data_IF_326615392218
#
_entry.id   IF_326615392218
#
_cell.length_a   1.000
_cell.length_b   1.000
_cell.length_c   1.000
_cell.angle_alpha   90.00
_cell.angle_beta   90.00
_cell.angle_gamma   90.00
#
_symmetry.space_group_name_H-M   'P 1'
#
loop_
_entity.id
_entity.type
_entity.pdbx_description
1 polymer ?
#
# COMPACT_ATOMS: atom_id res chain seq x y z
N UNK A 1 -5.07 -30.19 7.79
CA UNK A 1 -4.79 -29.74 9.17
C UNK A 1 -3.37 -30.26 9.32
N UNK A 2 -2.84 -29.43 8.80
CA UNK A 2 -0.74 -29.98 8.58
C UNK A 2 -0.63 -28.19 8.07
N UNK A 3 -0.18 -27.66 9.39
CA UNK A 3 0.43 -26.68 9.40
C UNK A 3 1.94 -26.79 9.20
N UNK A 4 2.59 -26.25 8.23
CA UNK A 4 4.12 -26.20 8.37
C UNK A 4 4.78 -25.08 8.81
N UNK A 5 5.33 -24.80 9.93
CA UNK A 5 5.39 -23.93 10.96
C UNK A 5 7.11 -24.05 10.43
N UNK A 6 7.30 -22.66 9.70
CA UNK A 6 8.63 -22.44 9.66
C UNK A 6 9.89 -22.15 10.45
N UNK A 7 10.57 -23.32 10.84
CA UNK A 7 11.64 -22.48 11.76
C UNK A 7 12.65 -21.66 11.33
N UNK A 8 12.50 -20.55 12.37
CA UNK A 8 13.28 -19.62 12.07
C UNK A 8 14.66 -19.58 12.47
N UNK A 9 15.04 -20.14 11.54
CA UNK A 9 16.73 -20.36 12.24
C UNK A 9 17.91 -19.12 11.66
N UNK A 10 17.96 -18.31 13.05
CA UNK A 10 18.84 -17.09 12.85
C UNK A 10 20.13 -17.39 12.42
N UNK A 11 20.48 -16.86 11.09
CA UNK A 11 21.78 -17.17 10.54
C UNK A 11 22.18 -15.62 10.81
N UNK A 12 23.61 -15.43 11.48
CA UNK A 12 24.12 -14.67 11.38
C UNK A 12 24.77 -13.99 10.33
N UNK A 13 24.19 -13.10 9.39
CA UNK A 13 24.52 -12.29 8.45
C UNK A 13 25.15 -11.44 8.48
N UNK A 14 26.61 -11.81 7.91
CA UNK A 14 27.99 -10.79 7.14
C UNK A 14 27.58 -9.58 6.57
N UNK A 15 27.08 -8.44 7.01
CA UNK A 15 26.96 -7.55 5.84
C UNK A 15 27.54 -7.28 4.64
N UNK A 16 27.18 -7.99 3.71
CA UNK A 16 27.94 -7.40 2.65
C UNK A 16 27.13 -6.63 1.77
N UNK A 17 27.30 -5.51 1.40
CA UNK A 17 26.45 -4.33 0.86
C UNK A 17 25.60 -4.45 -0.04
N UNK A 18 24.36 -4.19 0.05
CA UNK A 18 23.33 -4.54 -1.18
C UNK A 18 23.35 -3.11 -1.88
N UNK A 19 23.63 -2.85 -3.28
CA UNK A 19 23.77 -2.21 -3.97
C UNK A 19 22.84 -2.00 -4.93
N UNK A 20 21.40 -2.38 -5.10
CA UNK A 20 20.19 -2.35 -6.36
C UNK A 20 18.88 -1.98 -5.47
N UNK A 21 18.74 -2.38 -4.45
CA UNK A 21 17.59 -1.71 -3.09
C UNK A 21 17.54 -0.47 -2.88
N UNK A 22 18.92 -0.11 -2.56
CA UNK A 22 19.40 1.67 -2.54
C UNK A 22 18.80 2.51 -3.93
N UNK A 23 18.83 2.09 -5.29
CA UNK A 23 18.44 2.54 -5.98
C UNK A 23 16.40 3.23 -5.92
N UNK A 24 16.09 2.31 -5.24
CA UNK A 24 14.21 2.44 -4.93
C UNK A 24 14.39 3.46 -3.44
N UNK A 25 15.07 3.63 -2.59
CA UNK A 25 15.19 4.10 -1.57
C UNK A 25 16.05 5.09 -1.52
N UNK A 26 16.29 6.34 -2.57
CA UNK A 26 17.43 7.14 -1.95
C UNK A 26 16.81 8.83 -2.03
N UNK A 27 16.94 9.83 -1.29
CA UNK A 27 16.79 11.37 -1.31
C UNK A 27 18.31 12.00 -1.93
N UNK A 28 17.74 12.82 -2.74
CA UNK A 28 18.73 13.80 -3.33
C UNK A 28 18.91 14.93 -2.32
N UNK A 29 18.50 15.11 -1.39
CA UNK A 29 18.36 16.13 0.34
C UNK A 29 17.82 15.82 1.34
N UNK A 30 19.05 15.01 1.90
CA UNK A 30 18.14 14.51 3.48
C UNK A 30 17.92 15.45 4.47
N UNK A 31 16.93 15.81 4.94
CA UNK A 31 16.95 16.86 6.10
C UNK A 31 17.74 16.22 7.48
N UNK A 32 17.93 15.55 7.69
CA UNK A 32 18.81 15.12 8.85
C UNK A 32 20.17 15.92 8.78
N UNK A 33 20.73 16.10 7.45
CA UNK A 33 22.00 16.30 7.20
C UNK A 33 22.28 17.71 7.11
N UNK A 34 20.83 18.84 6.48
CA UNK A 34 20.78 20.00 6.52
C UNK A 34 19.92 20.43 5.87
N UNK A 35 19.66 22.00 5.79
CA UNK A 35 18.55 22.23 4.66
C UNK A 35 18.49 22.01 3.48
N UNK A 36 16.97 21.43 3.27
CA UNK A 36 16.54 20.93 2.22
C UNK A 36 15.74 22.04 1.64
N UNK A 37 14.94 21.92 0.15
CA UNK A 37 13.87 22.98 -0.33
C UNK A 37 12.54 22.05 0.24
N UNK A 38 11.64 23.37 -0.08
CA UNK A 38 10.33 22.43 -0.01
C UNK A 38 9.94 21.20 -0.52
N UNK A 39 9.42 20.10 -0.09
CA UNK A 39 8.62 19.53 -0.78
C UNK A 39 7.46 20.17 -1.37
N UNK A 40 7.26 19.20 -2.54
CA UNK A 40 5.81 20.14 -3.55
C UNK A 40 4.84 18.98 -2.80
N UNK A 41 3.16 19.94 -1.91
CA UNK A 41 2.62 19.19 -1.55
C UNK A 41 1.49 18.81 -2.56
N UNK A 42 0.67 17.95 -2.15
CA UNK A 42 -0.80 17.67 -2.38
C UNK A 42 -1.61 18.55 -1.61
N UNK A 43 -1.73 19.80 -2.17
CA UNK A 43 -2.67 20.66 -1.74
C UNK A 43 -4.28 20.49 -1.63
N UNK A 44 -4.61 19.01 -1.91
CA UNK A 44 -6.02 18.47 -1.83
C UNK A 44 -6.23 17.65 -0.75
N UNK A 45 -7.28 17.47 0.05
CA UNK A 45 -7.65 16.24 0.44
C UNK A 45 -7.86 14.97 -0.20
N UNK A 46 -7.83 15.06 -1.34
CA UNK A 46 -8.19 13.47 -1.96
C UNK A 46 -7.21 13.75 -3.41
N UNK A 47 -6.72 12.84 -3.94
CA UNK A 47 -6.16 12.27 -4.99
C UNK A 47 -6.78 10.73 -5.39
N UNK A 48 -6.67 10.74 -6.79
CA UNK A 48 -7.25 9.59 -7.21
C UNK A 48 -7.02 9.59 -8.58
N UNK A 49 -6.26 8.47 -9.34
CA UNK A 49 -5.70 8.12 -10.33
C UNK A 49 -6.42 6.76 -10.72
N UNK A 50 -7.20 6.50 -12.04
CA UNK A 50 -7.52 5.51 -12.56
C UNK A 50 -6.69 5.48 -14.08
N UNK A 51 -5.60 4.34 -13.46
CA UNK A 51 -4.81 3.96 -14.62
C UNK A 51 -5.03 3.34 -15.78
N UNK A 52 -6.67 3.25 -15.98
CA UNK A 52 -7.07 2.31 -17.70
C UNK A 52 -7.29 3.55 -18.52
N UNK A 53 -7.63 4.93 -18.07
CA UNK A 53 -8.04 5.80 -18.94
C UNK A 53 -7.29 6.43 -20.02
N UNK A 54 -6.10 5.99 -20.17
CA UNK A 54 -4.32 6.12 -20.75
C UNK A 54 -3.56 7.31 -20.34
N UNK A 55 -2.69 7.73 -21.04
CA UNK A 55 -1.57 8.36 -21.25
C UNK A 55 -1.88 9.63 -19.88
N UNK A 56 -3.14 9.98 -19.81
CA UNK A 56 -3.68 11.43 -19.21
C UNK A 56 -3.16 10.78 -17.73
N UNK A 57 -3.65 9.69 -17.62
CA UNK A 57 -3.45 9.19 -15.86
C UNK A 57 -1.78 9.40 -15.34
N UNK A 58 -1.05 9.46 -15.85
CA UNK A 58 -0.18 9.93 -15.42
C UNK A 58 0.51 11.18 -15.38
N UNK A 59 0.04 12.59 -15.52
CA UNK A 59 -0.10 13.77 -15.55
C UNK A 59 0.50 14.11 -13.96
N UNK A 60 -0.19 13.99 -13.21
CA UNK A 60 0.77 13.78 -11.91
C UNK A 60 2.17 12.90 -11.17
N UNK A 61 2.55 11.97 -12.31
CA UNK A 61 3.56 10.68 -12.03
C UNK A 61 4.72 10.93 -12.78
N UNK A 62 6.34 11.16 -11.73
CA UNK A 62 7.08 11.08 -12.51
C UNK A 62 7.23 10.02 -13.16
N UNK A 63 7.96 9.38 -14.04
CA UNK A 63 9.08 8.00 -14.69
C UNK A 63 10.49 8.56 -13.85
N UNK A 64 10.55 7.70 -13.29
CA UNK A 64 11.96 7.65 -12.56
C UNK A 64 12.57 6.58 -13.04
N UNK A 65 12.43 5.40 -13.20
CA UNK A 65 13.03 4.49 -13.95
C UNK A 65 12.54 3.58 -15.22
N UNK A 66 12.80 3.18 -16.18
CA UNK A 66 11.97 2.26 -17.35
C UNK A 66 11.15 3.35 -18.06
N UNK A 67 10.08 2.24 -18.76
CA UNK A 67 8.53 2.78 -18.69
C UNK A 67 7.36 1.95 -18.51
N UNK A 68 6.90 3.20 -18.06
CA UNK A 68 5.24 2.57 -17.77
C UNK A 68 4.43 3.13 -18.44
N UNK A 69 3.36 2.37 -18.89
CA UNK A 69 1.92 2.38 -20.07
C UNK A 69 0.76 2.44 -19.50
N UNK A 70 -0.25 3.12 -19.72
CA UNK A 70 -1.73 2.71 -19.46
C UNK A 70 -1.82 1.35 -20.66
N UNK A 71 -2.91 0.64 -19.86
CA UNK A 71 -3.63 -0.23 -20.29
C UNK A 71 -4.90 -0.60 -19.88
N UNK A 72 -5.67 -1.70 -20.65
CA UNK A 72 -6.94 -2.01 -19.60
C UNK A 72 -7.05 -2.60 -18.92
N UNK A 73 -6.04 -3.11 -17.86
CA UNK A 73 -5.63 -3.25 -16.85
C UNK A 73 -5.28 -2.42 -15.53
N UNK A 74 -4.90 -1.12 -16.24
CA UNK A 74 -4.46 -0.44 -15.28
C UNK A 74 -2.31 0.43 -15.72
N UNK A 75 -2.02 0.71 -15.32
CA UNK A 75 -0.66 1.03 -15.54
C UNK A 75 0.34 -0.45 -15.06
N UNK A 76 0.75 -0.72 -16.25
CA UNK A 76 1.75 -2.01 -16.84
C UNK A 76 3.24 -1.61 -16.23
N UNK A 77 3.71 -2.00 -15.48
CA UNK A 77 5.10 -2.31 -15.05
C UNK A 77 5.91 -3.24 -15.61
N UNK A 78 6.67 -3.68 -16.95
CA UNK A 78 7.09 -5.07 -17.09
C UNK A 78 8.47 -4.81 -16.89
N UNK A 79 9.04 -6.35 -16.50
CA UNK A 79 10.61 -6.22 -17.01
C UNK A 79 10.27 -7.53 -18.25
N UNK A 80 11.02 -6.87 -18.98
CA UNK A 80 11.68 -7.58 -20.38
C UNK A 80 12.94 -8.91 -19.83
N UNK A 81 13.87 -8.24 -19.54
CA UNK A 81 15.34 -8.28 -19.40
C UNK A 81 16.37 -7.63 -18.12
N UNK A 82 16.91 -8.87 -17.63
CA UNK A 82 17.99 -8.16 -16.82
C UNK A 82 18.03 -6.54 -16.82
N UNK A 83 18.01 -5.97 -15.33
CA UNK A 83 18.27 -4.56 -15.17
C UNK A 83 17.15 -3.33 -15.40
N UNK A 84 15.70 -4.15 -15.91
CA UNK A 84 14.70 -3.45 -16.31
C UNK A 84 13.79 -3.27 -14.93
N UNK A 85 13.91 -1.93 -14.40
CA UNK A 85 12.86 -1.56 -13.07
C UNK A 85 11.98 -0.26 -13.36
N UNK A 86 10.75 -0.53 -14.32
CA UNK A 86 9.88 0.45 -14.50
C UNK A 86 9.61 1.01 -12.99
N UNK A 87 9.82 2.27 -12.55
CA UNK A 87 9.25 2.57 -11.20
C UNK A 87 8.76 4.45 -11.71
N UNK A 88 7.49 4.66 -11.16
CA UNK A 88 6.59 5.73 -10.90
C UNK A 88 7.01 6.10 -9.58
N UNK A 89 6.44 7.68 -9.45
CA UNK A 89 6.31 8.25 -8.28
C UNK A 89 5.53 9.41 -8.42
N UNK A 90 4.89 9.69 -7.07
CA UNK A 90 3.91 11.26 -7.15
C UNK A 90 5.00 12.21 -7.49
N UNK A 91 4.05 13.54 -7.98
CA UNK A 91 4.87 14.37 -8.46
C UNK A 91 5.06 15.65 -6.97
N UNK A 92 3.98 14.95 -6.07
CA UNK A 92 3.82 15.66 -4.84
C UNK A 92 4.04 14.65 -3.47
N UNK A 93 3.76 15.14 -2.35
CA UNK A 93 4.04 14.58 -0.96
C UNK A 93 2.83 15.00 -0.80
N UNK A 94 2.55 13.74 0.40
CA UNK A 94 1.46 13.90 1.12
C UNK A 94 1.83 13.50 2.98
N UNK A 95 1.45 13.64 3.50
CA UNK A 95 1.48 14.10 5.35
C UNK A 95 0.97 13.22 5.60
N UNK A 96 0.54 12.25 6.43
CA UNK A 96 -0.10 11.54 7.45
C UNK A 96 -1.64 11.04 5.99
N UNK A 97 -2.22 9.96 6.35
CA UNK A 97 -3.42 9.75 5.48
C UNK A 97 -3.97 8.17 5.40
N UNK A 98 -5.11 8.63 3.98
CA UNK A 98 -4.89 6.76 3.98
C UNK A 98 -4.76 6.70 2.17
N UNK A 99 -4.05 5.15 2.12
CA UNK A 99 -3.65 5.46 0.67
C UNK A 99 -4.15 3.92 0.47
N UNK A 100 -5.28 3.42 -0.89
CA UNK A 100 -5.25 2.69 -1.25
C UNK A 100 -4.39 2.44 -2.51
N UNK A 101 -3.78 1.23 -2.71
CA UNK A 101 -3.58 1.10 -4.07
C UNK A 101 -4.19 -0.35 -4.64
N UNK A 102 -4.92 -0.51 -5.86
CA UNK A 102 -5.91 -1.73 -6.46
C UNK A 102 -4.61 -2.22 -7.52
N UNK A 103 -4.15 -3.52 -7.38
CA UNK A 103 -2.88 -4.06 -8.02
C UNK A 103 -2.93 -5.27 -7.94
N UNK A 104 -2.04 -5.92 -8.85
CA UNK A 104 -1.82 -7.67 -8.93
C UNK A 104 -0.67 -7.44 -9.39
N UNK A 105 0.32 -8.58 -8.42
CA UNK A 105 1.71 -8.73 -8.35
C UNK A 105 1.96 -9.20 -9.55
N UNK A 106 3.37 -9.19 -10.17
CA UNK A 106 3.90 -10.29 -11.41
C UNK A 106 4.08 -11.63 -10.57
N UNK A 107 4.04 -12.25 -11.48
CA UNK A 107 4.11 -13.41 -11.18
C UNK A 107 5.83 -13.75 -11.04
N UNK A 108 6.70 -14.56 -11.39
CA UNK A 108 7.96 -15.09 -11.81
C UNK A 108 9.01 -15.48 -10.30
N UNK A 109 10.11 -16.10 -10.25
CA UNK A 109 10.83 -16.39 -9.30
C UNK A 109 11.84 -14.97 -8.91
N UNK A 110 11.80 -14.27 -7.44
CA UNK A 110 12.85 -13.36 -7.82
C UNK A 110 12.07 -11.75 -8.37
N UNK A 111 10.69 -11.79 -8.74
CA UNK A 111 10.22 -10.57 -9.13
C UNK A 111 9.32 -10.29 -7.93
N UNK A 112 10.12 -8.75 -8.00
CA UNK A 112 8.89 -8.04 -6.67
C UNK A 112 8.66 -7.26 -7.09
N UNK A 113 7.24 -6.89 -6.75
CA UNK A 113 6.21 -5.43 -7.16
C UNK A 113 5.75 -5.24 -6.05
N UNK A 114 6.15 -3.65 -5.66
CA UNK A 114 6.51 -2.58 -4.50
C UNK A 114 5.74 -1.72 -4.88
N UNK A 115 4.95 -0.90 -3.50
CA UNK A 115 4.31 -0.02 -3.33
C UNK A 115 4.95 1.00 -2.01
N UNK A 116 5.48 1.96 -2.00
CA UNK A 116 6.68 2.40 -1.09
C UNK A 116 6.33 3.87 -1.03
N UNK A 117 5.99 4.18 0.25
CA UNK A 117 5.83 5.45 0.64
C UNK A 117 7.24 5.47 1.51
N UNK A 118 7.79 7.17 0.31
CA UNK A 118 9.45 7.59 1.07
C UNK A 118 9.73 8.89 1.15
N UNK A 119 10.03 9.33 1.91
CA UNK A 119 9.82 10.54 2.66
C UNK A 119 11.77 11.00 2.09
N UNK A 120 12.25 12.42 2.40
CA UNK A 120 13.55 12.57 1.97
C UNK A 120 14.37 12.55 3.13
N UNK A 121 14.20 12.42 4.34
CA UNK A 121 14.33 11.82 5.75
C UNK A 121 14.69 10.35 5.58
N UNK A 122 14.05 9.44 4.74
CA UNK A 122 14.42 8.30 4.50
C UNK A 122 13.17 7.49 5.92
N UNK A 123 11.83 8.03 6.19
CA UNK A 123 11.16 7.63 6.85
C UNK A 123 10.50 6.40 5.47
N UNK A 124 10.17 5.06 5.73
CA UNK A 124 9.01 4.19 4.55
C UNK A 124 8.32 3.43 5.16
N UNK A 125 7.48 3.44 4.08
CA UNK A 125 6.31 2.25 4.52
C UNK A 125 6.42 1.40 3.42
N UNK A 126 6.22 0.51 3.13
CA UNK A 126 5.87 -0.25 1.90
C UNK A 126 4.94 -1.62 2.22
N UNK A 127 4.81 -2.07 1.06
CA UNK A 127 4.37 -3.43 0.64
C UNK A 127 5.12 -3.95 -0.25
N UNK A 128 5.39 -5.15 0.05
CA UNK A 128 6.41 -6.05 -1.21
C UNK A 128 5.69 -7.06 -1.80
N UNK A 129 5.43 -7.32 -2.83
CA UNK A 129 4.70 -8.76 -3.50
C UNK A 129 6.06 -9.32 -4.38
N UNK A 130 6.04 -10.65 -3.68
CA UNK A 130 6.96 -11.44 -4.83
C UNK A 130 6.37 -12.35 -5.15
N UNK A 131 6.47 -12.60 -6.21
CA UNK A 131 6.17 -13.32 -7.54
C UNK A 131 6.22 -15.19 -7.51
N UNK A 132 7.27 -15.14 -6.78
CA UNK A 132 8.24 -16.50 -6.12
C UNK A 132 6.45 -17.59 -4.91
N UNK A 133 5.96 -16.38 -4.30
CA UNK A 133 4.90 -16.67 -3.23
C UNK A 133 3.35 -16.02 -3.43
N UNK A 134 2.94 -17.11 -4.58
CA UNK A 134 1.55 -16.27 -4.54
C UNK A 134 0.44 -16.81 -3.51
N UNK A 135 0.53 -16.79 -2.63
CA UNK A 135 -0.01 -16.78 -0.70
C UNK A 135 -0.05 -15.27 0.43
N UNK A 136 1.20 -14.76 -0.09
CA UNK A 136 1.46 -13.73 0.99
C UNK A 136 1.72 -12.53 0.30
N UNK A 137 1.92 -11.40 0.82
CA UNK A 137 3.01 -10.46 0.77
C UNK A 137 3.33 -9.62 1.63
N UNK A 138 4.51 -9.38 1.59
CA UNK A 138 5.52 -8.62 2.98
C UNK A 138 4.82 -7.19 3.11
N UNK A 139 4.55 -6.80 4.26
CA UNK A 139 4.79 -5.25 5.13
C UNK A 139 6.13 -5.05 5.81
N UNK A 140 6.23 -4.04 5.24
CA UNK A 140 8.11 -2.88 6.15
C UNK A 140 7.64 -1.72 6.35
N UNK A 141 8.59 -1.43 7.11
CA UNK A 141 8.94 -0.06 7.51
C UNK A 141 10.22 0.14 7.88
N UNK A 142 10.47 1.46 7.39
CA UNK A 142 12.04 2.32 7.91
C UNK A 142 11.85 3.65 8.78
N UNK A 143 12.47 3.90 9.86
CA UNK A 143 12.56 5.10 10.59
C UNK A 143 13.66 6.05 9.59
N UNK A 144 13.95 6.61 9.03
CA UNK A 144 15.35 7.34 8.73
C UNK A 144 16.77 6.49 8.67
N UNK A 145 15.98 5.83 7.46
CA UNK A 145 17.16 4.82 7.02
C UNK A 145 17.74 3.73 7.99
N UNK A 146 17.27 3.99 9.33
CA UNK A 146 17.89 2.95 10.45
C UNK A 146 17.50 1.38 10.47
N UNK A 147 18.79 0.89 9.30
CA UNK A 147 19.37 -0.55 8.89
C UNK A 147 19.82 -1.33 9.67
N UNK A 148 19.51 -1.19 11.23
CA UNK A 148 20.50 -1.55 12.30
C UNK A 148 19.79 -3.01 12.53
N UNK A 149 18.96 -3.49 11.79
CA UNK A 149 17.56 -4.35 12.21
C UNK A 149 16.54 -4.56 11.07
N UNK A 150 16.75 -6.18 10.80
CA UNK A 150 15.90 -6.40 9.35
C UNK A 150 14.66 -7.11 9.91
N UNK A 151 14.22 -7.01 11.56
CA UNK A 151 12.96 -7.52 12.27
C UNK A 151 11.90 -6.86 11.65
N UNK A 152 11.72 -6.43 11.08
CA UNK A 152 10.78 -5.66 10.49
C UNK A 152 9.30 -5.76 9.52
N UNK A 153 10.24 -7.02 9.09
CA UNK A 153 8.92 -7.50 7.71
C UNK A 153 8.08 -8.40 8.68
N UNK A 154 6.83 -8.43 8.01
CA UNK A 154 6.19 -9.23 8.57
C UNK A 154 4.90 -9.78 7.29
N UNK A 155 4.20 -11.37 6.96
CA UNK A 155 4.11 -11.72 5.93
C UNK A 155 2.42 -12.13 6.23
N UNK A 156 1.76 -11.43 5.75
CA UNK A 156 0.17 -11.45 5.96
C UNK A 156 -0.20 -12.13 4.85
N UNK A 157 -1.05 -13.45 5.09
CA UNK A 157 -1.78 -13.73 3.71
C UNK A 157 -2.51 -13.22 2.71
N UNK A 158 -2.53 -13.34 1.59
CA UNK A 158 -3.15 -12.56 0.88
C UNK A 158 -3.65 -14.07 -0.40
N UNK A 159 -5.05 -14.38 -0.91
CA UNK A 159 -5.17 -15.43 -1.82
C UNK A 159 -4.37 -14.85 -2.96
N UNK A 160 -3.81 -15.54 -3.78
CA UNK A 160 -3.69 -15.49 -5.11
C UNK A 160 -2.85 -14.09 -5.24
N UNK A 161 -2.06 -13.28 -5.06
CA UNK A 161 -1.96 -11.92 -5.48
C UNK A 161 -1.45 -11.92 -6.90
N UNK A 162 -0.68 -12.98 -7.60
CA UNK A 162 -0.28 -12.93 -8.49
C UNK A 162 -1.37 -12.53 -9.54
N UNK A 163 -2.62 -13.98 -9.30
CA UNK A 163 -3.41 -13.82 -10.42
C UNK A 163 -5.13 -13.09 -10.34
N UNK A 164 -4.99 -12.01 -9.06
CA UNK A 164 -6.28 -11.16 -9.11
C UNK A 164 -5.78 -10.23 -8.54
N UNK A 165 -6.62 -9.21 -8.90
CA UNK A 165 -6.62 -7.62 -8.23
C UNK A 165 -7.05 -7.47 -6.58
N UNK A 166 -5.97 -6.91 -5.30
CA UNK A 166 -6.49 -6.98 -4.19
C UNK A 166 -6.02 -5.02 -4.57
N UNK A 167 -6.49 -4.78 -3.03
CA UNK A 167 -6.69 -3.20 -2.93
C UNK A 167 -5.34 -3.46 -1.80
N UNK A 168 -4.81 -3.16 -1.37
CA UNK A 168 -3.94 -2.72 -0.71
C UNK A 168 -3.40 -1.67 -0.29
N UNK A 169 -3.99 -1.25 1.48
CA UNK A 169 -4.14 -0.05 1.86
C UNK A 169 -3.47 0.31 3.09
N UNK A 170 -3.01 1.39 3.20
CA UNK A 170 -2.25 1.88 4.46
C UNK A 170 -2.79 3.25 5.24
N UNK A 171 -3.30 3.53 6.50
CA UNK A 171 -3.73 4.43 7.14
C UNK A 171 -2.28 4.87 8.13
N UNK A 172 -2.07 5.64 7.62
CA UNK A 172 -1.17 6.53 8.39
C UNK A 172 -1.14 7.54 9.06
N UNK A 173 -1.19 7.61 10.29
CA UNK A 173 -1.17 8.48 11.60
C UNK A 173 -0.14 9.11 12.06
N UNK A 174 -0.33 10.33 13.02
CA UNK A 174 0.62 10.17 14.29
C UNK A 174 0.83 9.02 15.52
N UNK A 175 0.06 8.44 15.42
CA UNK A 175 -0.30 7.47 16.42
C UNK A 175 0.23 6.03 16.45
N UNK A 176 -0.32 5.50 14.71
CA UNK A 176 0.13 4.40 14.29
C UNK A 176 0.14 4.36 13.21
N UNK A 177 0.58 2.90 12.04
CA UNK A 177 0.50 2.76 10.65
C UNK A 177 -0.13 1.34 10.91
N UNK A 178 -1.20 0.98 9.98
CA UNK A 178 -2.20 0.24 9.47
C UNK A 178 -2.38 -0.45 8.07
N UNK A 179 -2.08 -1.55 7.79
CA UNK A 179 -2.36 -2.06 6.83
C UNK A 179 -3.13 -3.14 6.70
N UNK A 180 -4.09 -3.09 5.09
CA UNK A 180 -5.52 -3.71 4.72
C UNK A 180 -4.90 -4.03 3.88
N UNK A 181 -6.09 -5.17 3.23
CA UNK A 181 -5.91 -6.12 2.45
C UNK A 181 -7.02 -6.41 1.90
N UNK A 182 -7.86 -5.79 1.29
CA UNK A 182 -9.46 -5.60 0.87
C UNK A 182 -10.26 -5.34 1.75
N UNK A 183 -10.06 -4.46 2.36
CA UNK A 183 -10.95 -4.24 3.84
C UNK A 183 -10.32 -4.60 5.12
N UNK A 184 -9.60 -5.75 4.90
CA UNK A 184 -9.29 -6.50 6.38
C UNK A 184 -8.48 -5.84 7.08
N UNK A 185 -7.99 -5.59 8.21
CA UNK A 185 -6.54 -5.57 9.08
C UNK A 185 -6.05 -6.49 8.78
N UNK A 186 -4.50 -6.68 8.65
CA UNK A 186 -3.50 -7.24 8.31
C UNK A 186 -2.34 -7.23 9.49
N UNK A 187 -2.46 -5.66 9.87
CA UNK A 187 -1.12 -5.28 10.67
C UNK A 187 -1.51 -3.71 11.15
N UNK A 188 -0.94 -3.80 12.19
CA UNK A 188 -0.71 -2.33 12.80
C UNK A 188 0.37 -2.10 13.74
N UNK A 189 1.25 -1.22 13.88
CA UNK A 189 2.61 -0.62 14.22
C UNK A 189 2.62 0.17 15.09
N UNK A 190 2.20 0.31 16.22
CA UNK A 190 2.02 1.72 17.37
C UNK A 190 3.14 2.58 16.91
N UNK A 191 2.81 3.84 17.12
CA UNK A 191 4.25 4.76 17.56
C UNK A 191 5.28 4.32 18.46
N UNK A 192 5.10 3.87 19.55
CA UNK A 192 5.74 3.52 20.76
C UNK A 192 6.57 2.14 20.02
N UNK A 193 6.08 0.92 19.43
CA UNK A 193 6.62 0.03 19.26
C UNK A 193 8.12 0.06 18.03
N UNK A 194 7.79 0.89 17.38
CA UNK A 194 8.81 1.95 16.32
C UNK A 194 10.13 2.56 16.88
N UNK A 195 10.47 1.77 17.95
CA UNK A 195 11.38 2.01 19.03
C UNK A 195 10.95 3.57 19.94
N UNK A 196 10.09 3.48 20.22
CA UNK A 196 9.47 4.73 21.15
C UNK A 196 9.23 5.91 20.40
N UNK A 197 8.69 5.53 18.71
CA UNK A 197 9.08 7.05 17.97
C UNK A 197 10.04 6.93 16.81
N UNK A 198 11.13 6.71 17.44
CA UNK A 198 12.21 7.41 16.98
C UNK A 198 12.66 6.21 15.59
N UNK A 199 11.66 5.11 14.86
CA UNK A 199 11.89 4.78 13.83
C UNK A 199 10.54 4.57 13.68
N UNK A 200 9.79 5.40 13.82
CA UNK A 200 8.16 5.60 13.26
C UNK A 200 8.34 6.45 12.14
N UNK A 201 8.26 6.09 10.62
CA UNK A 201 7.96 6.76 9.82
C UNK A 201 6.80 8.22 9.76
N UNK A 202 7.19 9.14 9.64
CA UNK A 202 6.29 10.20 10.64
C UNK A 202 6.54 11.71 9.75
N UNK A 203 7.21 11.64 8.48
CA UNK A 203 8.13 12.79 8.11
C UNK A 203 6.97 12.78 6.26
N UNK A 204 6.82 14.11 5.45
CA UNK A 204 5.96 13.65 4.42
C UNK A 204 6.46 12.56 3.28
N UNK A 205 5.37 12.08 2.17
CA UNK A 205 5.82 10.84 1.65
C UNK A 205 5.82 11.23 0.34
N UNK A 206 6.47 10.82 -0.71
CA UNK A 206 5.88 10.35 -1.89
C UNK A 206 5.15 8.90 -2.05
N UNK A 207 4.40 8.83 -2.66
CA UNK A 207 4.10 7.41 -3.17
C UNK A 207 5.14 6.95 -4.31
N UNK A 208 5.64 5.78 -4.33
CA UNK A 208 6.15 5.32 -5.51
C UNK A 208 5.94 3.61 -5.57
N UNK A 209 5.38 3.30 -7.01
CA UNK A 209 5.07 1.78 -7.35
C UNK A 209 5.91 1.80 -8.44
N UNK A 210 6.58 0.80 -8.15
CA UNK A 210 7.39 -0.43 -9.32
C UNK A 210 7.95 -1.70 -9.25
N UNK A 211 8.42 -1.86 -10.09
CA UNK A 211 8.75 -3.72 -10.37
C UNK A 211 10.36 -3.35 -10.54
N UNK A 212 10.69 -4.47 -9.58
CA UNK A 212 12.02 -5.20 -9.69
C UNK A 212 12.77 -6.78 -9.67
N UNK A 213 13.69 -7.03 -9.90
CA UNK A 213 14.39 -8.18 -10.06
C UNK A 213 15.21 -8.61 -8.54
N UNK A 214 14.52 -8.50 -7.77
CA UNK A 214 15.66 -9.22 -6.51
C UNK A 214 15.79 -10.72 -6.71
N UNK A 215 15.62 -11.32 -6.84
CA UNK A 215 16.36 -12.63 -7.56
C UNK A 215 17.29 -12.08 -8.79
N UNK A 216 17.66 -10.82 -9.31
CA UNK A 216 18.61 -10.96 -10.19
C UNK A 216 20.21 -11.47 -10.00
N UNK A 217 21.00 -11.84 -10.90
CA UNK A 217 22.03 -12.66 -10.11
C UNK A 217 23.29 -11.57 -9.87
N UNK A 218 23.10 -9.93 -10.34
CA UNK A 218 24.10 -9.72 -9.77
C UNK A 218 23.68 -8.94 -7.75
N UNK A 219 22.25 -9.46 -7.67
CA UNK A 219 22.09 -8.72 -6.14
C UNK A 219 22.87 -9.60 -4.96
N UNK A 220 22.55 -9.50 -3.98
CA UNK A 220 23.26 -10.27 -2.84
C UNK A 220 22.63 -11.18 -2.19
N UNK A 221 23.50 -12.20 -2.36
CA UNK A 221 22.34 -13.12 -1.95
C UNK A 221 21.60 -13.44 -0.90
N UNK A 222 21.09 -12.23 0.17
CA UNK A 222 20.39 -11.95 1.11
C UNK A 222 19.05 -11.91 -0.21
N UNK A 223 19.03 -10.92 -0.86
CA UNK A 223 18.17 -10.17 -1.72
C UNK A 223 17.94 -11.05 -2.44
N UNK A 224 18.34 -12.73 -3.09
CA UNK A 224 17.91 -13.24 -3.82
C UNK A 224 16.91 -14.38 -3.03
N UNK A 225 18.03 -14.72 -2.06
CA UNK A 225 17.38 -15.64 -0.94
C UNK A 225 15.52 -14.85 -0.10
N UNK A 226 15.74 -13.93 -0.11
CA UNK A 226 14.63 -13.10 0.26
C UNK A 226 13.44 -12.69 -0.55
N UNK A 227 14.20 -12.68 -1.77
CA UNK A 227 12.81 -12.60 -3.25
C UNK A 227 12.93 -14.60 -3.36
N UNK A 228 13.21 -15.37 -2.82
CA UNK A 228 12.83 -16.47 -2.63
C UNK A 228 13.18 -17.99 -4.04
N UNK A 229 14.76 -16.58 -4.85
CA UNK A 229 15.52 -17.79 -5.48
C UNK A 229 16.06 -16.40 -7.06
N UNK A 230 17.07 -17.18 -7.40
CA UNK A 230 17.32 -16.26 -8.90
C UNK A 230 16.42 -16.20 -9.84
N UNK A 231 16.05 -15.39 -10.34
CA UNK A 231 15.20 -14.92 -11.42
C UNK A 231 15.54 -15.60 -12.79
N UNK A 232 15.21 -16.09 -13.50
CA UNK A 232 14.95 -16.63 -14.96
C UNK A 232 14.20 -15.71 -15.71
N UNK A 233 15.26 -14.69 -16.29
CA UNK A 233 14.67 -13.79 -17.94
C UNK A 233 14.50 -14.45 -18.75
N UNK A 234 14.66 -15.73 -19.14
CA UNK A 234 13.72 -16.40 -20.43
C UNK A 234 12.64 -16.66 -19.93
N UNK A 235 11.78 -16.27 -18.81
CA UNK A 235 10.46 -16.84 -18.40
C UNK A 235 9.82 -14.84 -18.36
N UNK A 236 10.80 -14.38 -18.74
CA UNK A 236 10.04 -12.85 -19.12
C UNK A 236 9.05 -12.69 -20.80
N UNK A 237 7.91 -11.97 -20.54
CA UNK A 237 8.29 -10.60 -19.68
C UNK A 237 7.25 -11.02 -18.39
N UNK A 238 7.34 -10.38 -17.04
CA UNK A 238 7.08 -10.17 -15.82
C UNK A 238 6.33 -9.03 -15.80
N UNK A 239 5.18 -8.89 -15.39
CA UNK A 239 4.20 -7.65 -15.65
C UNK A 239 3.18 -7.00 -14.28
N UNK A 240 3.88 -6.59 -13.74
CA UNK A 240 2.91 -6.02 -12.73
C UNK A 240 2.31 -4.67 -12.91
N UNK A 241 0.81 -4.85 -12.58
CA UNK A 241 -0.56 -3.97 -12.59
C UNK A 241 -1.27 -3.20 -11.77
N UNK A 242 -0.91 -1.89 -12.06
CA UNK A 242 -2.19 -0.81 -10.64
C UNK A 242 -3.05 -0.37 -11.95
N UNK A 243 -4.08 -1.08 -11.36
CA UNK A 243 -5.89 -0.30 -11.78
C UNK A 243 -5.78 0.98 -11.38
N UNK A 244 -5.55 1.26 -9.97
CA UNK A 244 -5.79 2.93 -9.17
C UNK A 244 -5.19 3.27 -8.51
N UNK A 245 -4.88 4.28 -7.78
CA UNK A 245 -4.83 4.80 -6.57
C UNK A 245 -5.35 5.69 -6.07
N UNK A 246 -5.84 5.84 -4.76
CA UNK A 246 -6.72 6.60 -3.57
C UNK A 246 -5.71 7.19 -2.63
N UNK A 247 -5.58 8.44 -2.56
CA UNK A 247 -5.08 9.31 -1.59
C UNK A 247 -5.70 9.93 -0.91
N UNK A 248 -6.04 9.96 0.37
CA UNK A 248 -6.78 11.24 1.19
C UNK A 248 -5.28 11.55 2.45
N UNK A 249 -5.03 13.23 2.08
CA UNK A 249 -4.14 13.64 2.35
C UNK A 249 -4.61 14.37 3.82
N UNK A 250 -3.98 13.81 4.89
CA UNK A 250 -4.45 14.71 6.25
C UNK A 250 -4.43 15.52 6.42
N UNK A 251 -2.97 16.21 5.85
CA UNK A 251 -2.36 17.73 5.93
C UNK A 251 -2.31 17.94 4.94
N UNK A 252 -3.25 18.53 3.66
CA UNK A 252 -3.23 19.31 2.53
C UNK A 252 -2.72 20.50 2.72
N UNK A 253 -1.83 20.76 2.24
CA UNK A 253 -0.76 22.32 1.96
C UNK A 253 -0.15 22.04 0.16
N UNK A 254 0.16 23.26 -0.10
CA UNK A 254 0.94 23.09 -1.34
C UNK A 254 2.56 23.07 -1.19
N UNK A 255 3.21 22.46 0.43
CA UNK A 255 4.39 22.46 0.35
C UNK A 255 4.85 22.11 2.03
N UNK A 256 5.52 21.36 1.90
CA UNK A 256 5.85 21.15 3.39
C UNK A 256 7.59 21.66 3.41
N UNK A 257 8.01 21.92 4.72
CA UNK A 257 9.44 22.32 4.70
C UNK A 257 9.67 21.58 6.30
N UNK A 258 11.18 21.13 6.55
CA UNK A 258 11.68 20.11 7.47
C UNK A 258 11.63 21.83 8.37
N UNK A 259 11.51 21.94 9.56
CA UNK A 259 11.74 23.49 10.01
C UNK A 259 13.15 23.01 11.01
N UNK A 260 13.73 22.28 10.95
CA UNK A 260 14.82 21.41 12.05
C UNK A 260 15.55 20.16 11.01
N UNK A 261 16.68 19.56 11.94
CA UNK A 261 17.35 18.60 11.75
C UNK A 261 16.44 17.02 11.97
N UNK A 262 15.60 17.54 12.78
CA UNK A 262 15.44 16.49 13.89
C UNK A 262 14.90 14.70 13.14
N UNK A 263 14.12 15.07 12.17
CA UNK A 263 13.26 14.19 11.63
C UNK A 263 11.92 14.00 12.15
N UNK A 264 11.33 14.80 12.94
CA UNK A 264 10.16 14.93 13.91
C UNK A 264 8.86 15.71 13.10
N UNK A 265 8.02 15.07 13.02
CA UNK A 265 7.00 15.19 12.33
C UNK A 265 6.21 16.78 12.77
N UNK A 266 6.59 17.20 14.02
CA UNK A 266 7.01 18.45 14.60
C UNK A 266 7.44 19.29 13.92
N UNK A 267 8.24 18.85 13.43
CA UNK A 267 9.28 19.96 13.13
C UNK A 267 9.03 20.64 11.70
N UNK A 268 7.59 19.69 10.98
CA UNK A 268 7.21 20.01 9.78
C UNK A 268 6.35 21.26 9.50
N UNK A 269 6.82 21.60 8.63
CA UNK A 269 5.55 23.33 8.35
C UNK A 269 5.39 23.46 6.82
N UNK A 270 4.02 23.60 7.30
CA UNK A 270 2.72 23.79 5.83
C UNK A 270 2.92 24.98 5.14
N UNK A 271 3.06 24.83 3.91
CA UNK A 271 2.80 26.14 3.05
C UNK A 271 0.69 26.39 3.05
N UNK A 272 0.52 27.32 3.29
CA UNK A 272 -0.72 27.82 2.23
C UNK A 272 -2.18 26.58 3.08
N UNK A 273 -1.91 25.92 4.00
CA UNK A 273 -3.02 25.08 4.24
C UNK A 273 -4.54 25.20 4.05
N UNK A 274 -5.65 24.80 3.07
CA UNK A 274 -6.46 25.06 2.89
C UNK A 274 -7.23 24.17 4.11
N UNK A 275 -7.50 25.35 5.32
CA UNK A 275 -8.73 24.50 6.38
C UNK A 275 -10.12 24.63 5.60
N UNK A 276 -9.91 23.54 4.88
CA UNK A 276 -11.57 22.71 4.42
C UNK A 276 -11.79 21.40 5.39
N UNK A 277 -12.54 22.22 6.55
CA UNK A 277 -13.63 21.35 7.38
C UNK A 277 -12.62 20.08 8.35
N UNK A 278 -11.94 20.99 9.46
CA UNK A 278 -11.12 20.31 10.52
C UNK A 278 -12.37 19.90 11.63
N UNK A 279 -13.00 18.96 11.38
CA UNK A 279 -13.87 18.31 12.57
C UNK A 279 -12.41 18.07 13.51
N UNK A 280 -12.17 19.73 14.66
CA UNK A 280 -11.52 19.30 15.67
C UNK A 280 -11.66 18.08 16.34
N UNK A 281 -10.88 16.74 16.48
CA UNK A 281 -11.18 16.14 17.70
C UNK A 281 -9.95 16.39 18.49
N UNK A 282 -11.56 17.18 19.85
CA UNK A 282 -10.69 17.29 20.84
C UNK A 282 -10.93 16.10 21.87
N UNK A 283 -9.70 15.30 21.94
CA UNK A 283 -9.59 14.11 23.30
C UNK A 283 -9.53 14.76 24.18
N UNK A 284 -10.85 15.32 24.91
CA UNK A 284 -11.16 15.02 26.41
C UNK A 284 -11.64 13.84 26.98
N UNK A 285 -10.55 13.73 28.17
CA UNK A 285 -10.61 12.17 28.85
C UNK A 285 -11.40 12.85 29.79
N UNK A 286 -12.59 12.25 30.21
CA UNK A 286 -13.29 11.82 31.45
C UNK A 286 -13.77 10.78 31.93
N UNK A 287 -13.33 10.37 32.37
CA UNK A 287 -14.00 9.08 33.09
C UNK A 287 -15.16 9.13 33.64
N UNK A 288 -15.87 8.15 33.35
CA UNK A 288 -17.29 7.44 34.42
C UNK A 288 -18.85 7.84 33.62
N UNK A 289 -19.43 6.50 33.41
CA UNK A 289 -20.60 6.03 33.34
C UNK A 289 -21.88 6.89 32.45
N UNK A 290 -22.67 5.94 31.68
CA UNK A 290 -24.04 5.87 31.45
C UNK A 290 -24.25 6.85 30.44
N UNK A 291 -25.20 5.66 29.43
CA UNK A 291 -25.82 6.31 28.41
C UNK A 291 -26.27 7.99 28.35
N UNK A 292 -26.21 8.46 26.77
CA UNK A 292 -27.60 8.84 25.84
C UNK A 292 -27.50 9.89 24.52
N UNK A 293 -27.76 9.41 23.91
CA UNK A 293 -28.29 9.87 22.27
C UNK A 293 -27.32 11.59 21.92
N UNK A 294 -27.22 11.66 20.51
CA UNK A 294 -26.75 12.88 20.41
C UNK A 294 -28.01 13.44 19.18
N UNK A 295 -28.41 14.83 19.94
CA UNK A 295 -29.56 15.17 18.69
C UNK A 295 -28.15 15.85 17.92
N UNK A 296 -29.16 16.04 16.44
CA UNK A 296 -28.93 16.99 15.34
C UNK A 296 -28.99 18.52 15.74
N UNK A 297 -28.56 19.84 15.31
CA UNK A 297 -28.60 20.57 15.44
C UNK A 297 -28.07 21.64 14.34
N UNK A 298 -28.77 22.00 13.17
CA UNK A 298 -28.50 22.86 11.88
C UNK A 298 -28.36 24.31 12.58
N UNK A 299 -27.14 24.79 12.63
CA UNK A 299 -27.44 26.34 12.76
C UNK A 299 -27.59 26.98 11.32
N UNK A 300 -27.90 27.41 10.04
CA UNK A 300 -28.09 27.88 9.38
C UNK A 300 -27.95 29.51 9.11
N UNK A 301 -27.11 29.98 8.76
CA UNK A 301 -26.61 31.68 8.94
C UNK A 301 -26.91 32.08 7.64
N UNK A 302 -27.54 32.27 7.28
CA UNK A 302 -28.20 33.36 6.02
C UNK A 302 -27.58 35.12 6.10
N UNK A 303 -26.57 35.39 5.28
CA UNK A 303 -26.17 36.70 5.09
C UNK A 303 -27.42 37.13 3.83
N UNK A 304 -28.00 37.90 4.39
CA UNK A 304 -29.29 39.26 3.41
C UNK A 304 -28.81 40.44 4.17
N UNK A 305 -27.92 41.24 2.93
CA UNK A 305 -28.10 42.69 2.54
C UNK A 305 -29.07 43.13 2.28
N UNK A 306 -30.23 44.27 2.94
CA UNK A 306 -31.15 45.20 2.39
C UNK A 306 -30.69 46.35 1.73
N UNK A 307 -31.27 46.26 0.50
CA UNK A 307 -30.97 47.92 0.22
C UNK A 307 -32.45 48.06 -0.51
N UNK A 308 -33.54 48.91 0.16
CA UNK A 308 -34.80 49.27 -0.63
C UNK A 308 -34.36 50.20 -1.62
N UNK A 309 -35.03 50.06 -2.64
CA UNK A 309 -35.38 51.46 -3.78
C UNK A 309 -36.74 50.31 -4.67
N UNK A 310 -38.20 50.83 -3.88
CA UNK A 310 -39.15 51.69 -5.21
C UNK A 310 -39.47 50.82 -6.77
N UNK A 311 -40.14 50.15 -7.09
CA UNK A 311 -41.41 50.48 -7.70
C UNK A 311 -42.03 49.76 -9.22
N UNK A 312 -42.96 49.48 -9.10
CA UNK A 312 -44.29 48.74 -10.03
C UNK A 312 -44.30 47.54 -10.61
N UNK A 313 -45.45 46.82 -10.68
CA UNK A 313 -46.71 46.06 -11.49
C UNK A 313 -45.87 45.09 -12.25
N UNK A 314 -46.48 44.26 -12.31
CA UNK A 314 -47.26 43.11 -12.65
C UNK A 314 -47.38 41.75 -13.01
N UNK A 315 -47.99 41.61 -12.66
CA UNK A 315 -49.19 39.74 -13.63
C UNK A 315 -48.65 38.52 -13.76
N UNK A 316 -49.33 37.63 -13.34
CA UNK A 316 -49.34 35.85 -13.95
C UNK A 316 -48.41 34.67 -13.02
N UNK A 317 -49.85 33.98 -12.52
CA UNK A 317 -50.42 33.09 -12.11
C UNK A 317 -49.85 31.57 -12.58
N UNK A 318 -49.82 30.82 -11.77
CA UNK A 318 -50.13 29.45 -11.67
C UNK A 318 -48.98 28.78 -12.01
N UNK A 319 -48.44 27.60 -11.07
CA UNK A 319 -48.74 26.42 -10.72
C UNK A 319 -49.43 25.78 -11.55
N UNK A 320 -48.44 24.43 -11.43
CA UNK A 320 -49.71 23.36 -11.35
C UNK A 320 -48.16 21.83 -11.34
N UNK A 321 -47.96 21.03 -10.13
CA UNK A 321 -47.82 19.77 -9.48
C UNK A 321 -48.56 18.90 -10.46
N UNK A 322 -48.02 17.67 -10.62
CA UNK A 322 -48.60 16.50 -10.67
C UNK A 322 -47.67 15.17 -10.88
N UNK A 323 -47.60 14.80 -9.49
CA UNK A 323 -47.55 13.10 -9.49
C UNK A 323 -48.67 12.27 -10.59
N UNK A 324 -47.62 10.94 -10.87
CA UNK A 324 -48.23 9.57 -10.79
C UNK A 324 -47.61 8.55 -10.77
N UNK A 325 -47.83 7.58 -10.01
CA UNK A 325 -47.75 6.38 -10.03
C UNK A 325 -48.53 5.59 -10.48
N UNK A 326 -47.73 4.01 -11.15
CA UNK A 326 -48.23 2.96 -11.60
C UNK A 326 -47.86 1.91 -11.54
N UNK A 327 -47.90 0.42 -10.65
CA UNK A 327 -47.64 -0.50 -10.60
C UNK A 327 -47.88 -1.99 -11.14
N UNK A 328 -47.35 -3.08 -10.70
CA UNK A 328 -47.71 -4.46 -11.00
C UNK A 328 -48.04 -5.00 -12.28
N UNK A 329 -47.37 -6.43 -12.73
CA UNK A 329 -47.54 -7.68 -12.19
C UNK A 329 -47.03 -8.57 -12.89
N UNK A 330 -46.49 -9.01 -12.32
CA UNK A 330 -45.84 -10.86 -12.41
C UNK A 330 -46.51 -11.70 -14.06
N UNK A 331 -44.95 -12.75 -13.71
CA UNK A 331 -45.23 -13.77 -14.66
C UNK A 331 -43.86 -14.72 -14.23
N UNK A 332 -44.34 -16.22 -13.52
CA UNK A 332 -43.38 -16.99 -12.84
C UNK A 332 -43.25 -18.14 -14.02
N UNK A 333 -42.00 -18.62 -13.94
CA UNK A 333 -42.03 -20.02 -14.39
C UNK A 333 -40.13 -20.35 -13.88
N UNK A 334 -40.52 -21.52 -13.01
CA UNK A 334 -39.60 -22.58 -12.70
C UNK A 334 -39.93 -23.71 -13.76
N UNK A 335 -38.35 -24.82 -14.08
CA UNK A 335 -38.32 -25.65 -14.50
C UNK A 335 -37.31 -26.67 -13.63
N UNK A 336 -37.26 -27.79 -13.31
CA UNK A 336 -36.56 -28.47 -12.64
C UNK A 336 -35.41 -29.51 -13.19
N UNK A 337 -34.90 -30.09 -12.38
CA UNK A 337 -33.35 -31.04 -12.20
C UNK A 337 -33.54 -32.04 -13.38
N UNK A 338 -31.99 -32.38 -13.38
CA UNK A 338 -31.57 -33.84 -13.25
C UNK A 338 -30.50 -33.61 -13.21
N UNK A 339 -30.18 -34.76 -12.08
CA UNK A 339 -29.02 -35.62 -11.11
C UNK A 339 -28.75 -36.40 -12.32
N UNK A 340 -27.66 -36.51 -12.62
CA UNK A 340 -27.11 -37.92 -12.66
C UNK A 340 -25.94 -38.32 -11.56
N UNK A 341 -25.95 -39.70 -10.79
CA UNK A 341 -25.31 -40.29 -10.03
C UNK A 341 -24.91 -41.72 -10.83
N UNK A 342 -23.51 -41.95 -10.89
CA UNK A 342 -22.86 -43.23 -10.75
C UNK A 342 -21.83 -43.20 -9.88
N UNK A 343 -21.50 -44.89 -9.58
CA UNK A 343 -22.01 -44.84 -8.66
C UNK A 343 -19.71 -45.24 -8.42
N UNK A 344 -18.95 -45.55 -7.58
CA UNK A 344 -17.94 -46.12 -6.83
C UNK A 344 -17.26 -47.33 -7.36
N UNK A 345 -16.20 -47.31 -7.27
CA UNK A 345 -15.19 -48.38 -6.82
C UNK A 345 -13.72 -48.31 -6.43
N UNK A 346 -14.12 -49.06 -5.07
CA UNK A 346 -12.66 -49.44 -3.98
C UNK A 346 -11.71 -50.55 -4.61
N UNK A 347 -10.98 -49.86 -4.67
CA UNK A 347 -9.36 -50.69 -4.26
C UNK A 347 -9.14 -50.98 -2.92
N UNK A 348 -8.33 -51.74 -2.49
CA UNK A 348 -7.62 -52.32 -1.43
C UNK A 348 -5.95 -51.38 -0.85
N UNK A 349 -6.13 -51.59 -0.09
CA UNK A 349 -4.12 -50.93 0.47
C UNK A 349 -3.30 -52.44 0.15
N UNK A 350 -2.25 -52.72 -0.25
CA UNK A 350 -1.18 -53.70 0.23
C UNK A 350 0.03 -52.91 1.20
N UNK A 351 0.50 -52.91 2.28
CA UNK A 351 1.03 -52.79 3.30
C UNK A 351 2.65 -53.46 3.34
N UNK A 352 3.25 -52.70 3.17
CA UNK A 352 4.68 -53.19 3.80
C UNK A 352 5.77 -52.52 4.56
N UNK A 353 5.67 -52.73 5.73
CA UNK A 353 6.27 -52.35 7.24
C UNK A 353 7.84 -53.08 6.87
N UNK A 354 8.51 -52.04 8.12
CA UNK A 354 9.64 -52.24 8.61
C UNK A 354 11.37 -52.31 8.20
N UNK A 355 12.02 -52.27 8.45
CA UNK A 355 12.45 -51.31 9.55
C UNK A 355 14.04 -49.93 9.48
N UNK A 356 14.37 -49.04 10.56
CA UNK A 356 15.03 -47.95 10.38
C UNK A 356 16.65 -48.28 10.18
N UNK A 357 17.31 -47.67 9.41
CA UNK A 357 18.72 -47.37 9.35
C UNK A 357 19.31 -46.37 10.04
N UNK A 358 20.41 -46.98 11.30
CA UNK A 358 20.73 -46.22 11.84
C UNK A 358 21.65 -44.95 11.65
N UNK A 359 21.95 -43.96 12.45
CA UNK A 359 22.58 -42.55 12.44
C UNK A 359 24.23 -43.32 12.43
N UNK A 360 24.70 -43.17 11.28
CA UNK A 360 26.65 -42.98 11.83
C UNK A 360 27.01 -41.66 11.82
N UNK A 361 27.45 -40.73 12.94
CA UNK A 361 28.44 -39.84 13.03
C UNK A 361 29.58 -39.87 12.48
N UNK A 362 29.77 -39.29 11.11
CA UNK A 362 31.10 -39.22 10.70
C UNK A 362 31.85 -37.55 11.08
N UNK A 363 32.44 -37.52 12.12
CA UNK A 363 33.59 -36.00 12.17
C UNK A 363 34.42 -36.15 11.08
N UNK A 364 34.61 -35.38 10.38
CA UNK A 364 35.77 -34.71 9.70
C UNK A 364 36.15 -33.78 9.76
N UNK A 365 37.52 -33.49 10.35
CA UNK A 365 38.19 -32.34 10.80
C UNK A 365 39.47 -32.66 9.73
N UNK A 366 39.66 -31.60 8.59
CA UNK A 366 40.77 -31.00 8.31
C UNK A 366 40.60 -29.54 7.46
N UNK A 367 40.97 -28.22 8.05
CA UNK A 367 42.41 -28.01 7.38
C UNK A 367 42.72 -28.02 6.70
N UNK A 368 43.32 -27.20 5.75
CA UNK A 368 44.79 -26.35 5.51
C UNK A 368 44.95 -25.41 4.70
N UNK A 369 45.45 -24.51 4.98
CA UNK A 369 46.18 -23.14 4.31
C UNK A 369 45.18 -21.90 3.89
#
# INVERSE_FOLDING_TARGET
MSLFMRLVTAALATAVAIPLAAAQTYSSCNPLNGTCPADPGLANYTFYTDFTVGDSAFEFWNTTAGTVHSTSQGAAFTINKEGDSPTIQTAFYFFFGHVDVKMKVANGTGIVSSVVFLSDDLDEIDWEGIGTYNYEIETNYFGKDNTTSYDRATYPNVTTPCDTFHTYSVDWTTEQIQWFIDGDLKRTLAYNDALNGANFPQTPMVLKLGIWAGGDPSEGEGTIEWAGGETDFNDAPFTMYVESVNITNYYPAESYTYGDTTGAYTSIALSNSTSNSQSSVTTSTTKNGSSTTILVSDTTSSNTTSSDTTSSNTTGSNATSSSTSSSKTSSSSASASSSAVISTASAEAAGLAISPVTIISAVVLSLFV
#
